data_IF_375955615443
#
_entry.id   IF_375955615443
#
_cell.length_a   1.000
_cell.length_b   1.000
_cell.length_c   1.000
_cell.angle_alpha   90.00
_cell.angle_beta   90.00
_cell.angle_gamma   90.00
#
_symmetry.space_group_name_H-M   'P 1'
#
loop_
_entity.id
_entity.type
_entity.pdbx_description
1 polymer ?
#
# COMPACT_ATOMS: atom_id res chain seq x y z
N UNK A 1 16.65 -5.22 -16.88
CA UNK A 1 15.75 -5.15 -15.81
C UNK A 1 16.43 -5.10 -14.70
N UNK A 2 16.46 -4.38 -13.72
CA UNK A 2 17.75 -4.59 -12.88
C UNK A 2 16.84 -5.27 -11.55
N UNK A 3 17.86 -5.87 -10.86
CA UNK A 3 17.29 -6.29 -9.83
C UNK A 3 16.83 -5.85 -8.49
N UNK A 4 15.42 -6.19 -8.39
CA UNK A 4 14.73 -5.12 -7.27
C UNK A 4 15.39 -5.87 -6.16
N UNK A 5 15.85 -4.81 -4.56
CA UNK A 5 16.41 -5.30 -3.94
C UNK A 5 15.40 -5.20 -2.21
N UNK A 6 14.87 -6.00 -1.69
CA UNK A 6 13.83 -6.24 -0.28
C UNK A 6 15.34 -5.63 0.47
N UNK A 7 15.15 -4.67 1.60
CA UNK A 7 15.55 -4.58 3.22
C UNK A 7 14.57 -4.19 4.29
N UNK A 8 14.55 -5.69 4.66
CA UNK A 8 13.85 -5.58 6.33
C UNK A 8 15.01 -5.44 7.30
N UNK A 9 14.08 -4.07 7.91
CA UNK A 9 14.86 -3.54 9.54
C UNK A 9 13.38 -3.55 10.23
N UNK A 10 13.98 -4.27 11.18
CA UNK A 10 12.86 -4.41 12.61
C UNK A 10 13.36 -3.66 13.41
N UNK A 11 12.43 -2.69 14.15
CA UNK A 11 12.69 -1.47 15.14
C UNK A 11 12.11 -2.12 16.48
N UNK A 12 12.30 -1.44 17.54
CA UNK A 12 11.69 -1.49 18.75
C UNK A 12 10.39 -1.37 18.78
N UNK A 13 9.73 -0.93 18.13
CA UNK A 13 7.87 -0.57 17.81
C UNK A 13 7.38 -0.97 16.23
N UNK A 14 7.95 -1.04 15.51
CA UNK A 14 8.34 -1.00 14.09
C UNK A 14 8.69 -1.58 12.90
N UNK A 15 8.09 -2.27 12.10
CA UNK A 15 8.99 -2.56 10.93
C UNK A 15 9.14 -1.45 10.22
N UNK A 16 10.47 -1.23 9.43
CA UNK A 16 10.61 -0.82 8.31
C UNK A 16 11.05 -1.21 7.28
N UNK A 17 10.65 -1.48 5.78
CA UNK A 17 10.45 -1.96 4.91
C UNK A 17 11.20 -1.17 3.40
N UNK A 18 12.07 -1.10 3.42
CA UNK A 18 12.56 -0.99 1.71
C UNK A 18 12.77 -1.68 0.75
N UNK A 19 12.62 -1.16 -0.41
CA UNK A 19 12.29 -1.95 -1.77
C UNK A 19 12.99 -1.11 -2.68
N UNK A 20 13.99 -0.90 -3.69
CA UNK A 20 14.07 -0.83 -4.77
C UNK A 20 13.86 -0.91 -5.78
N UNK A 21 13.34 -0.05 -6.81
CA UNK A 21 12.76 -0.29 -7.85
C UNK A 21 12.96 0.35 -8.84
N UNK A 22 14.47 0.03 -9.51
CA UNK A 22 14.69 1.01 -10.89
C UNK A 22 14.07 1.32 -11.65
N UNK A 23 13.84 2.24 -12.56
CA UNK A 23 13.40 2.83 -13.38
C UNK A 23 12.09 2.80 -13.44
N UNK A 24 11.04 3.01 -11.96
CA UNK A 24 9.69 3.22 -11.64
C UNK A 24 9.67 4.47 -10.79
N UNK A 25 9.19 5.61 -11.50
CA UNK A 25 8.40 6.49 -11.12
C UNK A 25 7.56 6.22 -9.57
N UNK A 26 7.72 7.30 -8.79
CA UNK A 26 7.20 7.19 -7.43
C UNK A 26 5.58 7.01 -7.64
N UNK A 27 4.80 7.88 -8.44
CA UNK A 27 3.74 8.14 -9.00
C UNK A 27 3.12 6.84 -9.63
N UNK A 28 3.83 5.94 -9.90
CA UNK A 28 3.50 4.52 -10.47
C UNK A 28 3.39 3.42 -9.22
N UNK A 29 4.62 3.61 -8.93
CA UNK A 29 4.54 2.81 -7.44
C UNK A 29 3.63 2.99 -6.48
N UNK A 30 3.16 4.07 -6.39
CA UNK A 30 2.04 4.78 -5.36
C UNK A 30 0.72 3.65 -6.36
N UNK A 31 0.64 3.49 -7.24
CA UNK A 31 -1.07 3.16 -7.73
C UNK A 31 -0.54 1.55 -7.21
N UNK A 32 0.23 0.62 -7.09
CA UNK A 32 -0.08 -0.53 -6.61
C UNK A 32 -0.67 -0.49 -4.87
N UNK A 33 -0.51 0.65 -4.47
CA UNK A 33 -1.51 1.18 -2.91
C UNK A 33 -2.79 1.67 -3.16
N UNK A 34 -2.95 2.31 -4.39
CA UNK A 34 -4.08 3.40 -4.24
C UNK A 34 -4.79 3.16 -5.78
N UNK A 35 -4.90 2.27 -6.70
CA UNK A 35 -5.53 1.82 -7.43
C UNK A 35 -5.97 0.21 -7.42
N UNK A 36 -7.27 0.41 -7.43
CA UNK A 36 -7.89 -1.34 -7.17
C UNK A 36 -7.77 -2.07 -8.27
N UNK A 37 -7.59 -1.89 -9.39
CA UNK A 37 -7.23 -3.06 -9.99
C UNK A 37 -5.80 -3.69 -10.11
N UNK A 38 -4.38 -2.51 -9.48
CA UNK A 38 -3.49 -2.23 -9.62
C UNK A 38 -2.96 -3.44 -8.34
N UNK A 39 -3.77 -3.30 -6.89
CA UNK A 39 -3.34 -3.56 -6.17
C UNK A 39 -4.24 -5.00 -5.29
N UNK A 40 -4.96 -5.65 -6.04
CA UNK A 40 -5.86 -6.45 -6.78
C UNK A 40 -5.19 -7.77 -6.98
N UNK A 41 -3.85 -7.00 -7.86
CA UNK A 41 -3.18 -8.34 -8.93
C UNK A 41 -1.76 -8.70 -7.66
N UNK A 42 -1.16 -7.66 -6.68
CA UNK A 42 -0.51 -8.45 -5.89
C UNK A 42 -0.82 -8.98 -4.32
N UNK A 43 -1.62 -8.06 -3.76
CA UNK A 43 -1.95 -7.84 -2.41
C UNK A 43 -2.84 -9.09 -2.27
N UNK A 44 -2.75 -10.34 -2.85
CA UNK A 44 -3.37 -11.21 -2.31
C UNK A 44 -4.56 -11.46 -2.86
N UNK A 45 -5.06 -10.35 -3.89
CA UNK A 45 -6.23 -10.32 -4.58
C UNK A 45 -7.28 -9.47 -3.91
N UNK A 46 -6.58 -8.25 -3.60
CA UNK A 46 -7.26 -7.63 -2.57
C UNK A 46 -8.13 -6.49 -3.00
N UNK A 47 -9.27 -6.54 -2.53
CA UNK A 47 -10.61 -5.34 -3.28
C UNK A 47 -10.32 -4.19 -2.55
N UNK A 48 -9.76 -2.70 -3.40
CA UNK A 48 -9.81 -1.95 -2.36
C UNK A 48 -10.93 -0.87 -2.48
N UNK A 49 -11.49 0.05 -1.38
CA UNK A 49 -12.08 1.00 -1.41
C UNK A 49 -11.61 1.86 -1.04
N UNK A 50 -11.18 3.16 -1.29
CA UNK A 50 -10.52 4.12 -0.81
C UNK A 50 -11.41 5.47 -1.03
N UNK A 51 -10.86 6.77 -0.25
CA UNK A 51 -11.25 7.74 -0.18
C UNK A 51 -9.62 8.25 -0.01
N UNK A 52 -8.89 9.22 -0.63
CA UNK A 52 -7.88 9.40 -1.28
C UNK A 52 -7.43 10.73 -0.28
N UNK A 53 -8.16 10.78 1.03
CA UNK A 53 -7.84 12.56 1.79
C UNK A 53 -7.90 12.03 3.10
N UNK A 54 -7.19 13.26 3.93
CA UNK A 54 -6.93 12.76 5.17
C UNK A 54 -8.46 12.42 5.99
N UNK A 55 -8.34 11.87 6.76
CA UNK A 55 -9.86 11.07 7.74
C UNK A 55 -10.76 10.40 6.04
N UNK A 56 -10.32 10.00 4.91
CA UNK A 56 -11.27 9.21 4.32
C UNK A 56 -11.30 7.31 4.49
N UNK A 57 -11.77 7.10 4.29
CA UNK A 57 -11.85 5.16 4.58
C UNK A 57 -10.83 4.68 3.62
N UNK A 58 -10.13 3.98 4.04
CA UNK A 58 -9.46 2.88 3.47
C UNK A 58 -9.72 1.29 3.62
N UNK A 59 -10.44 0.83 2.95
CA UNK A 59 -10.62 -0.54 3.56
C UNK A 59 -10.28 -1.40 2.15
N UNK A 60 -9.77 -2.61 2.97
CA UNK A 60 -9.48 -3.44 1.66
C UNK A 60 -10.12 -5.20 2.35
N UNK A 61 -11.13 -5.81 1.23
CA UNK A 61 -11.63 -7.04 1.15
C UNK A 61 -10.10 -8.25 0.78
N UNK A 62 -10.05 -9.21 1.54
CA UNK A 62 -9.18 -10.05 0.80
C UNK A 62 -10.27 -11.43 1.06
N UNK A 63 -11.13 -11.45 -0.53
CA UNK A 63 -12.14 -12.72 -0.41
C UNK A 63 -11.48 -14.36 0.23
N UNK A 64 -10.25 -14.23 -0.42
CA UNK A 64 -9.38 -15.68 -0.33
C UNK A 64 -9.31 -15.81 0.89
N UNK A 65 -9.41 -14.81 2.35
CA UNK A 65 -9.13 -15.28 3.80
C UNK A 65 -10.52 -14.65 4.17
N UNK A 66 -11.28 -14.39 3.61
CA UNK A 66 -12.98 -13.98 4.49
C UNK A 66 -12.63 -12.72 5.17
N UNK A 67 -11.27 -12.11 5.08
CA UNK A 67 -11.15 -11.04 6.05
C UNK A 67 -11.23 -9.71 5.48
N UNK A 68 -11.12 -8.70 6.12
CA UNK A 68 -11.07 -6.82 5.70
C UNK A 68 -10.47 -6.24 6.67
N UNK A 69 -9.54 -5.67 5.94
CA UNK A 69 -8.80 -4.85 7.06
C UNK A 69 -9.96 -3.09 6.94
N UNK A 70 -9.82 -2.77 7.89
CA UNK A 70 -10.54 -1.50 7.96
C UNK A 70 -9.43 -0.44 8.29
N UNK A 71 -9.18 1.26 8.09
CA UNK A 71 -8.92 2.61 8.24
C UNK A 71 -9.28 3.09 7.46
N UNK A 72 -8.17 4.21 7.61
CA UNK A 72 -8.38 5.78 7.26
C UNK A 72 -7.00 6.42 7.17
N UNK A 73 -7.16 6.77 6.05
CA UNK A 73 -5.89 7.81 5.66
C UNK A 73 -5.88 8.60 6.08
N UNK A 74 -4.40 8.79 6.85
CA UNK A 74 -3.41 9.48 7.82
C UNK A 74 -3.48 10.78 6.85
N UNK A 75 -2.54 10.27 5.92
CA UNK A 75 -2.09 11.71 4.96
C UNK A 75 -1.85 10.85 3.06
N UNK A 76 -2.51 11.84 2.51
CA UNK A 76 -1.85 11.59 0.94
C UNK A 76 -1.14 12.02 -0.20
N UNK A 77 -0.07 12.12 -0.43
CA UNK A 77 0.65 12.58 -1.61
C UNK A 77 1.51 11.87 -2.99
N UNK A 78 0.39 11.88 -3.96
CA UNK A 78 0.30 11.03 -4.73
C UNK A 78 1.80 10.66 -5.77
N UNK A 79 2.89 11.53 -5.45
CA UNK A 79 4.09 11.53 -5.82
C UNK A 79 5.00 11.14 -4.88
N UNK A 80 4.52 10.45 -3.62
CA UNK A 80 5.50 11.15 -2.60
C UNK A 80 5.29 10.06 -1.35
N UNK A 81 4.08 10.14 -0.47
CA UNK A 81 3.46 9.15 0.52
C UNK A 81 1.99 8.96 0.32
N UNK A 82 1.97 7.58 1.40
CA UNK A 82 0.71 7.39 1.54
C UNK A 82 0.57 6.83 3.50
N UNK A 83 -0.15 6.89 4.15
CA UNK A 83 -0.26 6.85 4.95
C UNK A 83 -1.72 6.32 5.63
N UNK A 84 -1.76 5.51 6.30
CA UNK A 84 -3.22 5.17 6.77
C UNK A 84 -3.05 4.40 7.78
N UNK A 85 -4.03 4.08 8.48
CA UNK A 85 -4.35 2.72 9.31
C UNK A 85 -4.92 1.84 9.24
N UNK A 86 -4.79 0.75 9.97
CA UNK A 86 -5.67 -0.54 9.83
C UNK A 86 -5.63 -1.41 11.08
N UNK A 87 -6.86 -2.24 11.30
CA UNK A 87 -7.72 -3.17 12.03
C UNK A 87 -8.09 -4.13 11.30
#
# INVERSE_FOLDING_TARGET
MGDSRLVVTELADRLRIRVELPGVAAGHAMLAWTDPAELRTWWGGGELTAELRPGGAYVVAFPRLGQIMRGEVVAYRPDRSLAFTWS
#
